data_IF_833397855138
#
_entry.id   IF_833397855138
#
_cell.length_a   1.000
_cell.length_b   1.000
_cell.length_c   1.000
_cell.angle_alpha   90.00
_cell.angle_beta   90.00
_cell.angle_gamma   90.00
#
_symmetry.space_group_name_H-M   'P 1'
#
loop_
_entity.id
_entity.type
_entity.pdbx_description
1 polymer ?
#
# COMPACT_ATOMS: atom_id res chain seq x y z
N UNK A 1 -16.77 27.98 -13.06
CA UNK A 1 -15.27 27.22 -12.43
C UNK A 1 -15.09 27.57 -10.60
N UNK A 2 -15.80 26.33 -9.50
CA UNK A 2 -15.38 26.68 -8.36
C UNK A 2 -13.53 26.91 -8.19
N UNK A 3 -13.12 27.99 -7.46
CA UNK A 3 -11.51 28.26 -7.28
C UNK A 3 -11.45 26.72 -6.87
N UNK A 4 -10.12 25.99 -6.61
CA UNK A 4 -9.66 25.43 -5.77
C UNK A 4 -9.28 26.03 -4.14
N UNK A 5 -10.10 25.38 -3.48
CA UNK A 5 -9.89 25.96 -1.85
C UNK A 5 -8.74 26.02 -1.53
N UNK A 6 -7.60 26.55 -1.23
CA UNK A 6 -6.29 26.03 -0.56
C UNK A 6 -6.61 25.67 0.84
N UNK A 7 -5.70 25.05 1.44
CA UNK A 7 -5.54 24.20 2.65
C UNK A 7 -4.12 24.57 3.34
N UNK A 8 -3.84 25.27 4.09
CA UNK A 8 -2.55 25.64 4.92
C UNK A 8 -2.21 25.11 5.73
N UNK A 9 -1.28 24.01 5.87
CA UNK A 9 -1.10 23.20 6.60
C UNK A 9 0.65 23.29 7.53
N UNK A 10 0.35 22.78 9.08
CA UNK A 10 1.79 23.51 9.65
C UNK A 10 2.42 21.96 9.75
N UNK A 11 3.16 21.71 8.96
CA UNK A 11 3.49 19.98 9.16
C UNK A 11 5.30 20.11 9.92
N UNK A 12 5.86 19.22 10.86
CA UNK A 12 6.70 19.59 11.52
C UNK A 12 7.89 18.84 10.05
N UNK A 13 9.10 19.40 10.18
CA UNK A 13 10.08 18.99 9.75
C UNK A 13 10.31 17.46 9.15
N UNK A 14 10.66 17.26 10.45
CA UNK A 14 11.31 15.71 10.30
C UNK A 14 10.25 15.02 9.59
N UNK A 15 8.13 14.75 9.90
CA UNK A 15 7.32 14.77 9.02
C UNK A 15 7.22 14.72 7.54
N UNK A 16 7.71 16.23 7.46
CA UNK A 16 7.96 16.55 6.02
C UNK A 16 9.11 15.88 5.10
N UNK A 17 9.99 15.74 5.98
CA UNK A 17 10.52 14.95 5.00
C UNK A 17 10.38 13.55 4.61
N UNK A 18 9.52 12.84 5.65
CA UNK A 18 9.10 11.45 5.28
C UNK A 18 8.45 11.51 3.94
N UNK A 19 7.56 12.51 4.09
CA UNK A 19 6.60 12.61 3.04
C UNK A 19 7.23 12.90 1.40
N UNK A 20 8.25 13.64 1.65
CA UNK A 20 9.07 13.94 0.83
C UNK A 20 9.37 12.73 0.02
N UNK A 21 10.12 12.04 0.87
CA UNK A 21 11.09 10.88 0.39
C UNK A 21 10.08 9.64 -0.36
N UNK A 22 8.61 9.44 0.25
CA UNK A 22 7.44 8.84 0.04
C UNK A 22 6.97 9.41 -1.23
N UNK A 23 6.84 10.76 -1.62
CA UNK A 23 6.87 11.06 -2.73
C UNK A 23 7.37 10.98 -4.01
N UNK A 24 8.69 11.35 -3.52
CA UNK A 24 9.76 10.96 -4.55
C UNK A 24 10.22 9.55 -5.02
N UNK A 25 9.84 8.31 -3.83
CA UNK A 25 9.52 7.16 -4.03
C UNK A 25 8.57 6.98 -5.28
N UNK A 26 7.45 7.67 -5.32
CA UNK A 26 6.28 7.66 -6.23
C UNK A 26 6.19 7.91 -7.73
N UNK A 27 7.38 8.89 -7.59
CA UNK A 27 7.65 10.13 -8.81
C UNK A 27 6.36 10.96 -8.59
N UNK A 28 6.02 11.45 -7.36
CA UNK A 28 5.14 12.78 -7.22
C UNK A 28 5.33 13.71 -6.61
N UNK A 29 5.20 14.55 -6.87
CA UNK A 29 5.45 16.08 -5.92
C UNK A 29 4.62 15.61 -4.70
N UNK A 30 5.29 16.33 -4.01
CA UNK A 30 4.58 16.81 -2.17
C UNK A 30 3.00 16.51 -2.06
N UNK A 31 2.60 17.78 -2.92
CA UNK A 31 1.83 18.11 -3.10
C UNK A 31 0.26 17.15 -3.52
N UNK A 32 0.75 16.38 -4.40
CA UNK A 32 0.36 15.77 -5.28
C UNK A 32 0.26 14.40 -4.39
N UNK A 33 1.38 14.41 -3.87
CA UNK A 33 1.19 12.92 -3.02
C UNK A 33 0.02 12.71 -1.49
N UNK A 34 0.26 13.97 -0.91
CA UNK A 34 -0.66 14.26 -0.54
C UNK A 34 -2.15 14.20 -0.78
N UNK A 35 -2.44 14.84 -1.68
CA UNK A 35 -3.97 14.84 -1.97
C UNK A 35 -4.06 13.05 -2.49
N UNK A 36 -3.77 12.37 -2.81
CA UNK A 36 -3.94 11.29 -3.13
C UNK A 36 -3.70 10.36 -1.96
N UNK A 37 -3.09 10.38 -1.09
CA UNK A 37 -3.25 9.55 0.40
C UNK A 37 -4.30 10.15 1.19
N UNK A 38 -4.44 11.58 1.18
CA UNK A 38 -6.18 11.60 1.70
C UNK A 38 -7.37 11.50 1.22
N UNK A 39 -7.41 11.37 -0.52
CA UNK A 39 -8.23 10.80 -1.23
C UNK A 39 -8.46 9.64 -1.13
N UNK A 40 -7.66 8.44 -0.97
CA UNK A 40 -7.55 7.26 -0.96
C UNK A 40 -8.09 6.99 0.64
N UNK A 41 -7.17 7.52 1.65
CA UNK A 41 -7.85 7.07 3.01
C UNK A 41 -9.59 7.83 3.68
N UNK A 42 -9.96 9.06 2.39
CA UNK A 42 -11.35 9.14 2.65
C UNK A 42 -12.10 7.77 1.96
N UNK A 43 -11.69 7.60 0.82
CA UNK A 43 -12.27 6.49 0.04
C UNK A 43 -12.01 4.83 0.76
N UNK A 44 -11.64 5.10 2.33
CA UNK A 44 -11.37 3.72 2.67
C UNK A 44 -10.48 2.72 2.08
N UNK A 45 -10.00 3.19 1.48
CA UNK A 45 -8.61 2.85 0.72
C UNK A 45 -7.43 2.79 1.48
N UNK A 46 -7.08 1.22 2.66
CA UNK A 46 -5.82 1.86 3.29
C UNK A 46 -4.32 1.50 1.82
N UNK A 47 -3.71 2.68 1.97
CA UNK A 47 -2.38 2.57 1.25
C UNK A 47 -2.07 1.27 1.45
N UNK A 48 -2.06 0.37 0.43
CA UNK A 48 -1.13 -0.80 0.74
C UNK A 48 0.26 -0.55 0.89
N UNK A 49 0.46 -0.82 2.41
CA UNK A 49 1.41 -1.14 2.84
C UNK A 49 2.79 -1.78 1.93
N UNK A 50 4.00 -1.27 1.69
CA UNK A 50 4.67 -2.33 0.65
C UNK A 50 4.84 -3.79 1.37
N UNK A 51 5.14 -4.24 -0.01
CA UNK A 51 4.60 -5.85 0.66
C UNK A 51 5.60 -6.13 1.79
N UNK A 52 4.88 -6.56 2.74
CA UNK A 52 5.70 -7.08 4.06
C UNK A 52 6.25 -8.14 3.90
N UNK A 53 7.29 -7.92 3.61
CA UNK A 53 8.48 -9.67 3.66
C UNK A 53 7.36 -10.92 4.88
N UNK A 54 6.71 -11.74 4.38
CA UNK A 54 6.40 -12.28 6.00
C UNK A 54 7.43 -12.69 6.98
N UNK A 55 8.85 -12.48 6.44
CA UNK A 55 9.72 -12.80 7.45
C UNK A 55 9.89 -11.74 7.84
N UNK A 56 9.15 -10.53 8.19
CA UNK A 56 9.33 -9.48 9.04
C UNK A 56 7.95 -9.17 10.14
N UNK A 57 7.31 -10.22 9.61
CA UNK A 57 6.19 -10.18 10.53
C UNK A 57 6.95 -10.51 12.21
N UNK A 58 6.37 -9.89 13.04
CA UNK A 58 7.27 -10.29 14.89
C UNK A 58 5.32 -11.01 15.00
N UNK A 59 5.52 -12.65 15.19
CA UNK A 59 5.08 -13.44 15.68
C UNK A 59 5.44 -14.07 17.26
N UNK A 60 4.37 -13.92 17.83
CA UNK A 60 4.62 -14.79 19.43
C UNK A 60 5.08 -16.24 19.48
N UNK A 61 4.87 -16.56 18.15
CA UNK A 61 5.53 -17.94 18.08
C UNK A 61 5.61 -18.40 16.71
N UNK A 62 6.47 -18.89 16.64
CA UNK A 62 7.00 -19.47 15.02
C UNK A 62 6.37 -20.47 14.55
N UNK A 63 5.76 -20.99 15.21
CA UNK A 63 4.58 -21.99 14.53
C UNK A 63 3.65 -21.34 13.86
N UNK A 64 3.03 -20.07 14.20
CA UNK A 64 2.16 -19.52 13.72
C UNK A 64 2.50 -19.12 12.12
N UNK A 65 3.76 -18.47 12.35
CA UNK A 65 4.55 -17.81 11.38
C UNK A 65 4.41 -18.93 9.96
N UNK A 66 5.10 -20.05 10.16
CA UNK A 66 4.90 -20.90 9.03
C UNK A 66 3.68 -21.82 8.52
N UNK A 67 2.47 -21.46 9.61
CA UNK A 67 0.85 -22.02 9.04
C UNK A 67 0.15 -20.41 8.50
N UNK A 68 0.85 -19.74 8.61
CA UNK A 68 0.45 -18.39 7.76
C UNK A 68 1.08 -18.46 6.17
N UNK A 69 2.41 -18.59 6.30
CA UNK A 69 2.68 -19.32 4.89
C UNK A 69 2.77 -20.03 4.35
N UNK A 70 2.41 -21.13 4.41
CA UNK A 70 1.52 -22.35 3.97
C UNK A 70 -0.12 -21.98 3.77
N UNK A 71 -0.71 -21.15 4.53
CA UNK A 71 -2.04 -20.81 4.43
C UNK A 71 -1.64 -19.71 2.54
N UNK A 72 -0.74 -18.89 2.94
CA UNK A 72 -0.91 -17.99 1.69
C UNK A 72 -0.07 -18.69 0.21
N UNK A 73 0.30 -19.17 0.65
CA UNK A 73 1.00 -20.65 -0.45
C UNK A 73 0.29 -21.43 -1.45
N UNK A 74 -0.63 -21.62 -0.35
CA UNK A 74 -2.40 -22.19 -1.01
C UNK A 74 -3.33 -21.41 -1.80
N UNK A 75 -3.40 -20.61 -1.08
CA UNK A 75 -3.99 -19.80 -1.91
C UNK A 75 -3.35 -19.20 -3.43
N UNK A 76 -2.38 -18.87 -3.35
CA UNK A 76 -1.57 -18.42 -4.46
C UNK A 76 -1.86 -19.28 -5.34
N UNK A 77 -1.75 -20.52 -5.55
CA UNK A 77 -2.17 -22.24 -5.78
C UNK A 77 -3.59 -22.31 -6.35
N UNK A 78 -4.48 -21.55 -5.38
CA UNK A 78 -5.83 -21.72 -6.14
C UNK A 78 -6.14 -20.75 -6.82
N UNK A 79 -5.61 -19.70 -6.86
CA UNK A 79 -5.42 -18.34 -7.64
C UNK A 79 -5.20 -18.84 -8.84
N UNK A 80 -4.15 -19.40 -8.79
CA UNK A 80 -3.42 -19.96 -10.44
C UNK A 80 -4.84 -20.66 -10.67
N UNK A 81 -4.99 -21.86 -10.00
CA UNK A 81 -5.98 -22.95 -10.67
C UNK A 81 -7.36 -22.43 -11.34
N UNK A 82 -7.77 -21.23 -10.21
CA UNK A 82 -9.12 -20.68 -10.64
C UNK A 82 -9.23 -19.86 -11.61
N UNK A 83 -7.97 -18.65 -11.75
CA UNK A 83 -7.60 -17.51 -12.58
C UNK A 83 -6.57 -17.70 -13.32
N UNK A 84 -5.75 -18.69 -12.93
CA UNK A 84 -4.61 -18.91 -14.52
C UNK A 84 -5.08 -19.35 -15.28
N UNK A 85 -6.41 -20.10 -16.23
CA UNK A 85 -6.95 -20.55 -17.26
C UNK A 85 -7.35 -18.99 -18.26
N UNK A 86 -6.57 -18.80 -18.87
CA UNK A 86 -6.07 -18.48 -20.47
C UNK A 86 -7.01 -16.96 -20.36
N UNK A 87 -7.19 -16.19 -20.73
CA UNK A 87 -7.16 -14.95 -21.60
C UNK A 87 -7.34 -15.22 -22.84
N UNK A 88 -8.40 -15.24 -23.17
CA UNK A 88 -8.87 -15.54 -24.64
C UNK A 88 -8.22 -14.57 -25.68
N UNK A 89 -7.97 -13.64 -25.78
CA UNK A 89 -7.84 -12.50 -26.80
C UNK A 89 -6.32 -12.10 -26.50
N UNK A 90 -5.33 -12.56 -25.99
CA UNK A 90 -4.13 -12.39 -25.97
C UNK A 90 -3.13 -12.88 -27.13
#
# INVERSE_FOLDING_TARGET
MPSPKSINLRIPADLLESIDATASACGMDRSNWIRLACSEKLQGITPQAPPVSIDDINVVDERARQVVKDLISRIDKLEAHCFGAQDPFS
#
